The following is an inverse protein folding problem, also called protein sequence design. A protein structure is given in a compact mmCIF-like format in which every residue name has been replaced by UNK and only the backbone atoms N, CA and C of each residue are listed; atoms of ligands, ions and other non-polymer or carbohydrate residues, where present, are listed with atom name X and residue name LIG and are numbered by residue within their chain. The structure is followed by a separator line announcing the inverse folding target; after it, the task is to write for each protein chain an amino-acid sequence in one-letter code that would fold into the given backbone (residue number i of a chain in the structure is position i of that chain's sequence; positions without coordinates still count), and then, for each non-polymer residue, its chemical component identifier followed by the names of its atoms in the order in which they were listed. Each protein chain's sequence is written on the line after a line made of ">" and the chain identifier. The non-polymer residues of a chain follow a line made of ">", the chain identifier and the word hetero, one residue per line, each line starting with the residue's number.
data_IF_340274699231
#
_entry.id   IF_340274699231
#
_cell.length_a   1.000
_cell.length_b   1.000
_cell.length_c   1.000
_cell.angle_alpha   90.00
_cell.angle_beta   90.00
_cell.angle_gamma   90.00
#
_symmetry.space_group_name_H-M   'P 1'
#
loop_
_entity.id
_entity.type
_entity.pdbx_description
1 polymer ?
#
# COMPACT_ATOMS: atom_id res chain seq x y z
N UNK A 1 42.33 38.27 13.26
CA UNK A 1 43.05 38.84 12.35
C UNK A 1 43.64 38.13 10.91
N UNK A 2 42.78 38.25 10.14
CA UNK A 2 43.21 37.98 8.80
C UNK A 2 42.95 38.92 7.75
N UNK A 3 43.73 39.17 7.07
CA UNK A 3 43.60 40.17 6.04
C UNK A 3 43.22 39.94 4.49
N UNK A 4 42.18 41.17 3.94
CA UNK A 4 41.76 41.36 3.16
C UNK A 4 42.93 41.00 1.79
N UNK A 5 42.35 40.25 0.44
CA UNK A 5 43.25 40.85 -0.42
C UNK A 5 42.20 41.13 -1.70
N UNK A 6 42.15 42.16 -2.07
CA UNK A 6 41.36 42.90 -3.02
C UNK A 6 42.15 42.81 -4.55
N UNK A 7 41.48 42.16 -5.61
CA UNK A 7 42.33 42.39 -6.82
C UNK A 7 40.65 42.75 -7.68
N UNK A 8 41.16 43.80 -8.67
CA UNK A 8 40.45 44.90 -9.51
C UNK A 8 39.50 44.43 -10.31
N UNK A 9 38.61 44.72 -10.74
CA UNK A 9 37.81 45.19 -12.16
C UNK A 9 38.65 46.16 -13.43
N UNK A 10 38.28 45.95 -14.67
CA UNK A 10 38.07 47.17 -15.29
C UNK A 10 36.68 47.42 -15.68
N UNK A 11 35.85 48.70 -16.05
CA UNK A 11 34.78 49.41 -16.49
C UNK A 11 34.96 49.03 -17.89
N UNK A 12 33.65 49.41 -18.32
CA UNK A 12 32.75 50.27 -18.94
C UNK A 12 31.99 49.76 -20.12
N UNK A 13 30.76 50.32 -20.24
CA UNK A 13 30.56 51.70 -20.10
C UNK A 13 28.84 51.62 -20.64
N UNK A 14 27.64 52.36 -20.15
CA UNK A 14 26.51 52.38 -19.71
C UNK A 14 25.58 53.73 -21.41
N UNK A 15 25.12 53.55 -21.75
CA UNK A 15 23.96 53.77 -22.25
C UNK A 15 22.94 54.03 -22.00
N UNK A 16 22.33 55.13 -21.81
CA UNK A 16 20.60 55.57 -21.25
C UNK A 16 20.14 56.46 -22.76
N UNK A 17 19.27 55.74 -23.16
CA UNK A 17 18.19 56.75 -23.98
C UNK A 17 16.41 56.64 -23.45
N UNK A 18 16.54 57.41 -23.68
CA UNK A 18 14.38 57.50 -23.11
C UNK A 18 13.62 57.13 -23.89
N UNK A 19 12.06 56.98 -23.27
CA UNK A 19 11.22 56.69 -23.74
C UNK A 19 10.60 57.27 -25.11
N UNK A 20 9.58 56.80 -25.79
CA UNK A 20 8.92 57.45 -26.42
C UNK A 20 8.12 56.88 -26.92
N UNK A 21 6.60 56.98 -26.71
CA UNK A 21 5.43 56.42 -26.91
C UNK A 21 4.98 56.42 -28.47
N UNK A 22 4.96 55.23 -29.23
CA UNK A 22 3.29 55.08 -30.24
C UNK A 22 2.85 53.94 -30.05
N UNK A 23 1.61 53.92 -29.90
CA UNK A 23 0.24 53.27 -29.83
C UNK A 23 0.32 51.49 -30.80
N UNK A 24 -0.29 50.85 -30.34
CA UNK A 24 -1.29 50.23 -31.63
C UNK A 24 -1.09 48.54 -30.76
N UNK A 25 -2.84 48.43 -30.97
CA UNK A 25 -3.14 47.34 -30.21
C UNK A 25 -3.15 46.16 -31.06
N UNK A 26 -2.55 45.20 -30.23
CA UNK A 26 -3.12 43.71 -30.64
C UNK A 26 -3.22 43.02 -29.49
N UNK A 27 -4.59 42.25 -29.71
CA UNK A 27 -5.66 42.07 -29.01
C UNK A 27 -4.55 40.45 -28.59
N UNK A 28 -4.31 40.69 -27.66
CA UNK A 28 -3.82 38.85 -26.87
C UNK A 28 -4.65 38.36 -26.28
N UNK A 29 -5.65 37.38 -26.77
CA UNK A 29 -6.59 36.58 -26.51
C UNK A 29 -6.40 35.51 -25.76
N UNK A 30 -6.26 36.01 -24.61
CA UNK A 30 -6.48 34.75 -23.34
C UNK A 30 -7.00 33.24 -23.18
N UNK A 31 -6.02 32.58 -24.06
CA UNK A 31 -6.68 31.23 -23.83
C UNK A 31 -6.68 30.46 -22.55
N UNK A 32 -8.10 30.37 -22.14
CA UNK A 32 -8.43 30.09 -20.46
C UNK A 32 -7.39 28.75 -20.52
N UNK A 33 -7.22 29.15 -18.88
CA UNK A 33 -7.33 28.28 -17.46
C UNK A 33 -7.58 26.87 -18.04
N UNK A 34 -6.82 25.76 -17.50
CA UNK A 34 -6.78 24.58 -17.70
C UNK A 34 -7.94 23.95 -16.36
N UNK A 35 -9.17 23.74 -16.88
CA UNK A 35 -9.77 22.82 -15.92
C UNK A 35 -9.41 21.48 -15.90
N UNK A 36 -9.00 21.54 -14.34
CA UNK A 36 -9.07 20.59 -13.65
C UNK A 36 -10.07 19.88 -13.64
N UNK A 37 -10.77 18.95 -14.68
CA UNK A 37 -12.19 18.20 -14.43
C UNK A 37 -12.19 17.41 -12.92
N UNK A 38 -13.32 18.43 -12.16
CA UNK A 38 -13.56 17.25 -11.36
C UNK A 38 -14.24 16.44 -11.71
N UNK A 39 -13.97 15.28 -11.60
CA UNK A 39 -14.42 13.90 -12.60
C UNK A 39 -15.89 13.20 -11.32
N UNK A 40 -16.74 14.34 -10.71
CA UNK A 40 -17.50 13.44 -9.86
C UNK A 40 -18.86 12.93 -11.20
N UNK A 41 -18.49 12.13 -11.90
CA UNK A 41 -19.40 11.72 -13.13
C UNK A 41 -19.74 10.29 -12.22
N UNK A 42 -20.84 10.38 -11.82
CA UNK A 42 -21.47 8.96 -10.82
C UNK A 42 -21.41 7.82 -11.72
N UNK A 43 -21.43 7.85 -12.83
CA UNK A 43 -21.22 6.56 -13.98
C UNK A 43 -19.62 6.01 -13.81
N UNK A 44 -18.53 6.83 -12.97
CA UNK A 44 -17.21 6.05 -12.49
C UNK A 44 -17.06 5.68 -10.98
N UNK A 45 -18.06 5.91 -10.91
CA UNK A 45 -17.43 6.16 -8.94
C UNK A 45 -16.91 4.83 -8.58
N UNK A 46 -16.97 3.36 -9.11
CA UNK A 46 -16.35 2.43 -8.65
C UNK A 46 -14.87 2.17 -9.36
N UNK A 47 -14.25 3.32 -10.43
CA UNK A 47 -13.05 3.07 -10.71
C UNK A 47 -12.39 3.50 -9.87
N UNK A 48 -11.26 3.11 -9.20
CA UNK A 48 -10.25 4.04 -8.22
C UNK A 48 -9.50 5.06 -8.92
N UNK A 49 -9.84 6.42 -8.33
CA UNK A 49 -9.08 7.59 -9.17
C UNK A 49 -8.07 7.13 -8.97
N UNK A 50 -6.93 8.31 -10.07
CA UNK A 50 -5.57 8.17 -9.58
C UNK A 50 -5.44 8.93 -7.95
N UNK A 51 -4.13 8.36 -7.88
CA UNK A 51 -3.43 8.57 -6.79
C UNK A 51 -3.60 9.84 -6.42
N UNK A 52 -4.13 10.48 -5.59
CA UNK A 52 -3.56 12.18 -5.04
C UNK A 52 -2.27 12.29 -4.60
N UNK A 53 -2.02 13.91 -4.89
CA UNK A 53 -0.80 14.20 -5.29
C UNK A 53 0.59 14.17 -3.65
N UNK A 54 1.10 13.85 -4.14
CA UNK A 54 2.42 12.97 -2.77
C UNK A 54 2.50 14.33 -1.51
N UNK A 55 2.06 15.53 -1.76
CA UNK A 55 1.54 16.42 -0.84
C UNK A 55 0.35 16.24 -0.49
N UNK A 56 -0.71 14.82 -0.07
CA UNK A 56 -1.77 15.05 0.40
C UNK A 56 -1.89 13.84 1.12
N UNK A 57 -2.48 13.92 2.34
CA UNK A 57 -2.64 12.70 3.43
C UNK A 57 -3.70 11.73 2.88
N UNK A 58 -3.04 10.76 3.43
CA UNK A 58 -4.16 9.57 2.97
C UNK A 58 -5.88 10.26 4.24
N UNK A 59 -6.53 9.85 3.33
CA UNK A 59 -7.86 9.95 4.24
C UNK A 59 -7.85 8.98 5.81
N UNK A 60 -8.21 9.59 6.22
CA UNK A 60 -8.57 9.30 7.88
C UNK A 60 -9.52 7.61 7.62
N UNK A 61 -9.43 6.55 8.16
CA UNK A 61 -10.73 5.63 8.03
C UNK A 61 -11.59 5.67 9.45
N UNK A 62 -11.16 6.23 9.96
CA UNK A 62 -12.09 6.87 11.26
C UNK A 62 -12.29 8.32 11.15
N UNK A 63 -13.35 9.55 11.06
CA UNK A 63 -13.34 10.45 11.17
C UNK A 63 -12.33 11.14 12.45
N UNK A 64 -12.16 12.32 11.96
CA UNK A 64 -10.82 13.09 13.30
C UNK A 64 -11.98 13.08 14.86
N UNK A 65 -13.26 13.36 14.37
CA UNK A 65 -14.16 13.46 15.47
C UNK A 65 -14.46 12.91 16.35
N UNK A 66 -14.46 11.25 16.12
CA UNK A 66 -14.64 10.20 16.70
C UNK A 66 -13.05 9.82 17.37
N UNK A 67 -11.99 10.29 16.43
CA UNK A 67 -10.74 9.34 17.52
C UNK A 67 -10.54 10.85 18.36
N UNK A 68 -10.99 11.98 18.89
CA UNK A 68 -10.32 12.82 19.64
C UNK A 68 -11.40 12.57 20.56
N UNK A 69 -12.98 12.03 20.21
CA UNK A 69 -13.70 11.37 21.68
C UNK A 69 -13.26 10.87 22.11
N UNK A 70 -12.91 9.28 21.70
CA UNK A 70 -12.08 8.24 22.08
C UNK A 70 -10.96 8.63 23.11
N UNK A 71 -9.80 9.31 22.10
CA UNK A 71 -8.62 9.56 23.20
C UNK A 71 -9.00 10.37 24.79
N UNK A 72 -10.21 11.45 24.75
CA UNK A 72 -10.38 11.85 25.93
C UNK A 72 -11.38 10.85 26.96
N UNK A 73 -12.12 9.89 26.58
CA UNK A 73 -12.70 9.01 27.13
C UNK A 73 -11.58 8.01 27.81
N UNK A 74 -10.74 7.77 26.67
CA UNK A 74 -9.10 6.88 27.43
C UNK A 74 -8.77 7.70 28.24
N UNK A 75 -8.62 9.22 27.95
CA UNK A 75 -7.95 10.12 28.88
C UNK A 75 -8.93 9.96 30.76
N UNK A 76 -9.76 10.18 30.31
CA UNK A 76 -10.94 9.89 31.51
C UNK A 76 -10.78 8.81 32.47
N UNK A 77 -10.85 7.70 31.54
CA UNK A 77 -10.94 6.47 32.46
C UNK A 77 -9.35 6.06 33.18
N UNK A 78 -8.27 6.64 32.34
CA UNK A 78 -6.86 6.69 33.30
C UNK A 78 -7.09 6.93 34.75
N UNK A 79 -7.49 8.22 34.71
CA UNK A 79 -7.97 8.78 35.75
C UNK A 79 -8.96 8.42 37.19
N UNK A 80 -9.57 7.55 36.38
CA UNK A 80 -10.65 7.63 37.05
C UNK A 80 -10.00 5.70 38.12
N UNK A 81 -9.85 5.05 37.29
CA UNK A 81 -8.87 3.87 37.47
C UNK A 81 -7.37 4.07 36.97
N UNK A 82 -6.75 4.42 37.81
CA UNK A 82 -5.34 4.30 37.58
C UNK A 82 -4.17 3.03 37.49
N UNK A 83 -4.95 2.19 38.44
CA UNK A 83 -4.70 0.66 37.73
C UNK A 83 -5.08 -0.29 37.87
N UNK A 84 -5.35 -0.78 36.34
CA UNK A 84 -6.34 -1.31 35.56
C UNK A 84 -5.96 -2.79 35.11
N UNK A 85 -6.56 -4.28 35.41
CA UNK A 85 -5.98 -5.34 34.37
C UNK A 85 -6.59 -4.78 33.00
N UNK A 86 -5.91 -5.47 31.94
CA UNK A 86 -6.19 -5.14 30.95
C UNK A 86 -7.01 -6.74 30.74
N UNK A 87 -8.37 -6.59 30.08
CA UNK A 87 -9.59 -7.66 30.02
C UNK A 87 -9.57 -8.25 28.79
N UNK A 88 -9.14 -7.39 27.48
CA UNK A 88 -9.63 -8.23 26.69
C UNK A 88 -8.04 -8.06 25.59
N UNK A 89 -8.06 -9.31 25.28
CA UNK A 89 -7.18 -9.35 24.11
C UNK A 89 -6.93 -8.73 22.81
N UNK A 90 -5.96 -8.40 21.87
CA UNK A 90 -4.75 -8.46 22.64
C UNK A 90 -4.28 -7.41 23.17
N UNK A 91 -5.10 -6.48 23.81
CA UNK A 91 -4.16 -5.37 24.97
C UNK A 91 -3.43 -5.89 25.68
N UNK A 92 -4.13 -6.97 26.41
CA UNK A 92 -3.28 -7.12 27.95
C UNK A 92 -2.49 -8.51 27.34
N UNK A 93 -1.76 -8.69 26.29
CA UNK A 93 -0.80 -9.29 26.02
C UNK A 93 -1.35 -10.97 25.63
N UNK A 94 -2.27 -11.06 26.02
CA UNK A 94 -2.86 -12.59 25.88
C UNK A 94 -3.17 -12.63 23.83
N UNK A 95 -3.04 -13.65 23.68
CA UNK A 95 -3.61 -13.88 21.99
C UNK A 95 -4.99 -14.02 21.88
N UNK A 96 -5.40 -13.61 20.89
CA UNK A 96 -6.97 -13.67 20.35
C UNK A 96 -7.21 -15.01 20.19
N UNK A 97 -8.12 -16.61 20.83
CA UNK A 97 -7.74 -17.71 20.46
C UNK A 97 -8.36 -18.12 19.10
N UNK A 98 -9.66 -17.55 18.82
CA UNK A 98 -10.23 -17.50 17.60
C UNK A 98 -9.56 -17.00 16.31
N UNK A 99 -8.44 -15.94 16.23
CA UNK A 99 -7.45 -15.41 15.76
C UNK A 99 -6.26 -16.02 14.90
N UNK A 100 -5.71 -17.65 16.04
CA UNK A 100 -4.59 -18.12 15.59
C UNK A 100 -4.82 -18.91 14.66
N UNK A 101 -5.67 -19.82 14.21
CA UNK A 101 -6.49 -20.22 12.76
C UNK A 101 -6.47 -19.77 11.65
N UNK A 102 -6.96 -18.70 11.82
CA UNK A 102 -6.75 -17.09 10.80
C UNK A 102 -5.88 -16.68 10.54
N UNK A 103 -4.76 -16.03 11.41
CA UNK A 103 -3.85 -15.72 11.17
C UNK A 103 -2.37 -17.22 10.64
N UNK A 104 -2.72 -18.12 10.70
CA UNK A 104 -1.92 -19.34 9.64
C UNK A 104 -2.71 -19.71 8.73
N UNK A 105 -3.84 -19.33 8.41
CA UNK A 105 -4.54 -19.64 6.93
C UNK A 105 -3.87 -18.19 6.52
N UNK A 106 -3.79 -16.95 6.86
CA UNK A 106 -3.38 -15.89 5.88
C UNK A 106 -1.68 -15.97 5.64
N UNK A 107 -0.99 -16.38 6.60
CA UNK A 107 0.70 -17.01 6.33
C UNK A 107 0.86 -18.33 5.09
N UNK A 108 -0.41 -19.08 5.01
CA UNK A 108 -0.67 -19.91 3.99
C UNK A 108 -0.48 -19.28 2.83
N UNK A 109 -1.65 -18.60 2.72
CA UNK A 109 -2.29 -18.52 1.72
C UNK A 109 -1.34 -17.04 0.67
N UNK A 110 -0.68 -16.72 1.62
CA UNK A 110 0.30 -15.49 1.38
C UNK A 110 1.32 -16.49 0.49
N UNK A 111 1.99 -17.24 0.97
CA UNK A 111 2.97 -18.20 0.36
C UNK A 111 2.49 -18.71 -1.45
N UNK A 112 1.67 -19.60 -0.87
CA UNK A 112 0.68 -19.94 -2.23
C UNK A 112 0.47 -18.90 -3.16
N UNK A 113 -0.59 -17.84 -2.57
CA UNK A 113 -0.58 -16.67 -4.12
C UNK A 113 1.28 -16.24 -4.13
N UNK A 114 2.23 -16.16 -3.83
CA UNK A 114 3.38 -15.50 -4.02
C UNK A 114 4.00 -16.85 -5.40
N UNK A 115 3.80 -18.21 -5.00
CA UNK A 115 4.12 -19.44 -5.40
C UNK A 115 3.37 -19.51 -7.40
N UNK A 116 2.22 -18.82 -7.12
CA UNK A 116 1.05 -18.84 -8.12
C UNK A 116 1.30 -18.00 -9.08
N UNK A 117 1.87 -16.75 -8.51
CA UNK A 117 2.37 -15.70 -8.67
C UNK A 117 3.40 -15.29 -9.37
N UNK A 118 4.41 -16.74 -9.30
CA UNK A 118 6.08 -16.83 -9.54
C UNK A 118 5.63 -17.55 -11.12
N UNK A 119 4.69 -18.26 -10.72
CA UNK A 119 4.18 -19.46 -12.26
C UNK A 119 3.56 -18.76 -13.45
N UNK A 120 2.61 -17.51 -12.62
CA UNK A 120 2.10 -16.66 -14.00
C UNK A 120 2.85 -15.51 -14.36
N UNK A 121 3.50 -14.84 -13.72
CA UNK A 121 4.16 -13.56 -14.16
C UNK A 121 5.73 -14.01 -14.99
N UNK A 122 6.43 -15.18 -14.38
CA UNK A 122 7.22 -15.33 -15.33
C UNK A 122 7.49 -16.83 -16.11
N UNK A 123 6.28 -17.47 -16.23
CA UNK A 123 6.14 -18.18 -17.13
C UNK A 123 4.96 -17.86 -18.84
N UNK A 124 3.87 -17.48 -18.17
CA UNK A 124 2.49 -17.18 -18.99
C UNK A 124 2.21 -15.58 -19.29
N UNK A 125 1.85 -14.45 -18.41
CA UNK A 125 1.37 -13.69 -19.14
C UNK A 125 2.44 -12.49 -18.87
N UNK A 126 2.82 -11.83 -19.37
CA UNK A 126 4.26 -10.22 -19.20
C UNK A 126 3.59 -9.87 -18.84
N UNK A 127 4.07 -8.91 -17.73
CA UNK A 127 3.96 -7.97 -16.81
C UNK A 127 4.69 -7.19 -17.19
N UNK A 128 4.30 -5.22 -17.22
CA UNK A 128 4.49 -4.46 -18.04
C UNK A 128 4.81 -3.02 -16.84
N UNK A 129 6.09 -2.22 -16.42
CA UNK A 129 5.94 -1.45 -15.72
C UNK A 129 6.99 -0.13 -16.44
N UNK A 130 5.79 0.77 -16.03
CA UNK A 130 6.47 2.04 -16.37
C UNK A 130 7.94 2.53 -15.34
N UNK A 131 8.86 3.10 -16.84
CA UNK A 131 9.94 3.35 -16.11
C UNK A 131 10.00 4.82 -14.67
N UNK A 132 9.06 5.46 -15.17
CA UNK A 132 9.18 6.70 -14.36
C UNK A 132 8.22 7.02 -13.65
N UNK A 133 6.87 6.40 -13.56
CA UNK A 133 5.89 6.39 -12.07
C UNK A 133 5.48 5.02 -12.38
N UNK A 134 4.31 5.04 -11.36
CA UNK A 134 4.01 3.54 -10.92
C UNK A 134 2.52 2.76 -11.71
N UNK A 135 2.53 3.25 -12.76
CA UNK A 135 1.56 2.43 -13.43
C UNK A 135 1.74 1.10 -14.17
N UNK A 136 1.48 0.26 -14.00
CA UNK A 136 1.53 -1.18 -14.40
C UNK A 136 0.40 -1.42 -15.00
N UNK A 137 0.91 -2.49 -16.42
CA UNK A 137 0.35 -3.06 -17.19
C UNK A 137 0.43 -4.52 -17.35
N UNK A 138 -0.31 -5.44 -17.45
CA UNK A 138 -0.89 -7.12 -17.66
C UNK A 138 -1.03 -7.09 -19.05
N UNK A 139 0.00 -7.41 -19.82
CA UNK A 139 -0.03 -7.78 -21.47
C UNK A 139 1.26 -7.83 -21.69
N UNK A 140 1.07 -7.77 -23.39
CA UNK A 140 2.49 -7.98 -24.13
C UNK A 140 2.74 -6.79 -24.93
N UNK A 141 1.71 -6.03 -24.72
CA UNK A 141 2.03 -4.49 -25.05
C UNK A 141 1.56 -3.64 -24.34
N UNK A 142 2.01 -2.87 -23.97
CA UNK A 142 1.83 -1.86 -22.90
C UNK A 142 0.76 -0.52 -23.29
N UNK A 143 -0.44 -0.21 -22.95
CA UNK A 143 -1.26 0.40 -23.35
C UNK A 143 -0.60 2.66 -23.65
N UNK A 144 -1.41 3.02 -24.51
CA UNK A 144 -0.54 3.91 -24.71
C UNK A 144 -1.99 5.20 -24.35
N UNK A 145 -2.42 4.74 -23.55
CA UNK A 145 -3.04 5.73 -22.68
C UNK A 145 -2.05 6.65 -21.70
N UNK A 146 -2.21 8.31 -22.62
CA UNK A 146 -1.16 9.42 -22.18
C UNK A 146 -1.48 9.63 -20.24
N UNK A 147 -1.63 8.64 -19.47
CA UNK A 147 -1.72 8.93 -18.15
C UNK A 147 -0.25 9.32 -17.17
N UNK A 148 0.93 9.18 -17.45
CA UNK A 148 2.24 9.07 -17.07
C UNK A 148 2.54 10.68 -15.97
N UNK A 149 2.67 10.50 -15.35
CA UNK A 149 2.89 11.09 -14.13
C UNK A 149 4.33 11.47 -13.89
N UNK A 150 5.08 10.92 -14.39
CA UNK A 150 6.70 10.70 -13.92
C UNK A 150 7.49 11.92 -13.76
N UNK A 151 8.57 11.64 -13.78
CA UNK A 151 9.69 13.02 -14.06
C UNK A 151 9.43 13.32 -15.90
N UNK A 152 9.46 14.37 -15.89
CA UNK A 152 9.51 15.03 -17.67
C UNK A 152 8.81 14.45 -18.36
N UNK A 153 7.16 13.99 -18.12
CA UNK A 153 6.29 13.40 -18.35
C UNK A 153 5.57 14.01 -19.86
N UNK A 154 5.44 15.97 -19.28
CA UNK A 154 5.24 16.41 -20.31
C UNK A 154 6.00 16.33 -22.12
N UNK A 155 7.58 16.24 -21.54
CA UNK A 155 8.09 16.19 -22.71
C UNK A 155 8.09 14.96 -23.82
N UNK A 156 7.09 13.87 -23.46
CA UNK A 156 6.86 12.98 -23.58
C UNK A 156 5.34 12.69 -23.87
N UNK A 157 5.11 13.62 -23.70
CA UNK A 157 3.62 14.10 -24.08
C UNK A 157 2.84 13.04 -23.28
N UNK A 158 3.12 12.82 -21.88
CA UNK A 158 2.53 11.51 -20.61
C UNK A 158 2.73 10.39 -21.11
N UNK A 159 2.76 10.34 -21.93
CA UNK A 159 3.40 8.73 -22.97
C UNK A 159 4.11 7.91 -21.48
N UNK A 160 3.97 6.26 -21.42
CA UNK A 160 4.88 5.66 -20.21
C UNK A 160 5.62 4.93 -21.36
N UNK A 161 6.80 4.88 -20.74
CA UNK A 161 8.25 4.37 -21.39
C UNK A 161 8.31 2.63 -20.46
N UNK A 162 7.42 1.65 -21.26
CA UNK A 162 7.56 0.75 -20.84
C UNK A 162 8.86 -0.63 -20.58
N UNK A 163 8.98 -0.89 -19.19
CA UNK A 163 10.08 -1.92 -18.99
C UNK A 163 8.99 -3.44 -18.53
N UNK A 164 9.90 -4.38 -18.48
CA UNK A 164 9.63 -5.61 -17.54
C UNK A 164 9.20 -5.13 -16.21
N UNK A 165 8.26 -5.69 -15.95
CA UNK A 165 7.38 -6.17 -14.72
C UNK A 165 7.58 -7.59 -13.68
N UNK A 166 7.94 -7.58 -12.75
CA UNK A 166 7.72 -8.77 -11.37
C UNK A 166 6.52 -8.71 -10.76
N UNK A 167 6.51 -9.83 -9.65
CA UNK A 167 5.73 -9.82 -8.70
C UNK A 167 5.32 -8.67 -8.38
N UNK A 168 6.52 -7.93 -7.55
CA UNK A 168 6.11 -6.48 -6.69
C UNK A 168 5.50 -5.79 -7.66
N UNK A 169 5.74 -5.85 -8.76
CA UNK A 169 5.00 -4.54 -9.57
C UNK A 169 3.08 -5.01 -9.95
N UNK A 170 2.57 -6.62 -9.10
CA UNK A 170 1.20 -6.83 -9.01
C UNK A 170 0.88 -6.82 -8.08
N UNK A 171 1.55 -7.32 -6.69
CA UNK A 171 0.98 -7.11 -5.29
C UNK A 171 2.20 -6.24 -4.47
N UNK A 172 1.72 -5.52 -3.52
CA UNK A 172 3.15 -5.04 -2.92
C UNK A 172 3.22 -5.39 -1.78
N UNK A 173 3.73 -6.24 -0.74
CA UNK A 173 3.81 -6.13 0.91
C UNK A 173 4.58 -5.09 1.83
N UNK A 174 4.08 -4.11 1.85
CA UNK A 174 5.19 -3.21 2.71
C UNK A 174 6.05 -3.35 3.83
N UNK A 175 6.80 -3.49 4.55
CA UNK A 175 7.95 -4.11 5.39
C UNK A 175 7.57 -2.76 6.46
N UNK A 176 7.15 -3.93 7.96
CA UNK A 176 7.46 -3.03 9.34
C UNK A 176 8.57 -3.97 10.08
N UNK A 177 9.06 -3.13 11.38
CA UNK A 177 9.40 -3.28 12.20
C UNK A 177 8.98 -4.79 13.27
N UNK A 178 9.82 -5.73 13.03
CA UNK A 178 9.07 -6.35 14.00
C UNK A 178 9.25 -6.15 15.72
N UNK A 179 8.34 -6.52 16.24
CA UNK A 179 8.12 -6.40 17.66
C UNK A 179 8.10 -7.35 18.47
N UNK A 180 9.05 -7.46 19.30
CA UNK A 180 9.56 -8.88 20.11
C UNK A 180 8.51 -9.22 21.38
N UNK A 181 8.03 -7.34 22.01
CA UNK A 181 7.16 -6.97 22.98
C UNK A 181 6.57 -6.46 22.66
N UNK A 182 4.92 -6.81 22.25
CA UNK A 182 4.18 -5.78 21.74
C UNK A 182 3.65 -5.02 22.84
N UNK A 183 3.57 -5.52 24.34
CA UNK A 183 3.12 -4.68 25.30
C UNK A 183 4.12 -4.18 25.81
N UNK A 184 5.20 -4.99 26.64
CA UNK A 184 6.33 -4.27 27.48
C UNK A 184 7.45 -3.45 26.57
N UNK A 185 7.13 -3.36 25.13
CA UNK A 185 7.96 -2.62 24.09
C UNK A 185 6.87 -2.17 22.79
N UNK A 186 6.13 -1.54 22.95
CA UNK A 186 4.67 -1.55 22.00
C UNK A 186 5.40 -0.69 20.70
N UNK A 187 6.97 -0.41 20.41
CA UNK A 187 7.58 0.65 19.81
C UNK A 187 8.78 0.30 19.30
N UNK A 188 9.12 0.42 18.35
CA UNK A 188 11.29 0.48 17.85
C UNK A 188 11.03 1.70 17.88
N UNK A 189 12.34 2.11 19.01
CA UNK A 189 12.89 3.57 18.69
C UNK A 189 13.59 3.96 17.66
N UNK A 190 14.18 5.39 17.97
CA UNK A 190 14.94 5.56 16.20
C UNK A 190 16.44 4.90 16.14
N UNK A 191 16.98 5.28 17.15
CA UNK A 191 18.07 4.27 17.77
C UNK A 191 18.22 3.03 17.13
N UNK A 192 17.07 2.07 17.68
CA UNK A 192 16.68 0.37 17.10
C UNK A 192 16.81 0.32 16.00
N UNK A 193 16.50 1.60 14.91
CA UNK A 193 16.26 1.29 13.48
C UNK A 193 17.21 0.29 12.44
N UNK A 194 18.54 0.49 13.16
CA UNK A 194 19.22 -0.76 12.26
C UNK A 194 19.73 -1.97 13.24
N UNK A 195 19.09 -2.14 14.30
CA UNK A 195 18.96 -3.56 14.93
C UNK A 195 18.03 -4.49 14.83
N UNK A 196 16.70 -3.44 15.05
CA UNK A 196 15.61 -4.48 14.70
C UNK A 196 15.32 -4.75 13.19
N UNK A 197 14.78 -5.67 13.23
CA UNK A 197 14.75 -6.76 11.92
C UNK A 197 13.41 -6.35 11.34
N UNK A 198 13.27 -6.34 9.96
CA UNK A 198 12.52 -6.07 8.88
C UNK A 198 11.75 -7.23 8.80
N UNK A 199 10.49 -6.98 8.73
CA UNK A 199 9.34 -8.24 8.01
C UNK A 199 8.46 -7.66 7.02
N UNK A 200 7.59 -8.55 6.13
CA UNK A 200 6.32 -8.14 5.88
C UNK A 200 5.12 -7.42 6.36
N UNK A 201 4.52 -6.78 6.36
CA UNK A 201 3.29 -6.29 7.71
C UNK A 201 2.84 -7.52 7.89
N UNK A 202 2.42 -8.16 6.89
CA UNK A 202 1.38 -8.91 6.51
C UNK A 202 1.71 -10.49 7.64
N UNK A 203 2.66 -10.55 7.62
CA UNK A 203 3.82 -11.41 8.15
C UNK A 203 3.97 -11.55 9.51
N UNK A 204 4.52 -10.25 10.40
CA UNK A 204 4.31 -9.56 11.32
C UNK A 204 3.22 -9.50 11.59
N UNK A 205 1.88 -9.27 11.43
CA UNK A 205 0.65 -9.43 11.32
C UNK A 205 -0.27 -10.66 12.13
N UNK A 206 0.33 -11.50 11.20
CA UNK A 206 0.00 -12.95 11.73
C UNK A 206 1.21 -13.36 12.39
N UNK A 207 2.40 -13.17 13.06
CA UNK A 207 2.81 -13.26 13.93
C UNK A 207 2.38 -12.87 15.19
N UNK A 208 2.50 -11.36 15.20
CA UNK A 208 1.50 -11.07 16.51
C UNK A 208 0.07 -11.42 16.60
N UNK A 209 -0.33 -12.15 16.01
CA UNK A 209 -1.96 -12.99 15.95
C UNK A 209 -1.72 -14.00 16.44
N UNK A 210 -0.23 -15.05 16.35
CA UNK A 210 0.26 -16.39 16.58
C UNK A 210 0.77 -17.49 16.04
N UNK A 211 1.26 -16.87 15.12
CA UNK A 211 2.15 -17.57 13.93
C UNK A 211 3.26 -17.60 14.86
N UNK A 212 4.01 -18.78 14.87
CA UNK A 212 5.41 -18.69 15.84
C UNK A 212 6.62 -19.14 14.62
N UNK A 213 7.47 -18.13 14.32
CA UNK A 213 8.35 -18.15 13.03
C UNK A 213 10.19 -18.00 14.30
N UNK A 214 10.78 -19.20 13.92
CA UNK A 214 11.79 -18.66 14.48
C UNK A 214 12.67 -17.77 14.43
N UNK A 215 12.63 -17.19 13.06
CA UNK A 215 13.45 -15.97 12.98
C UNK A 215 13.13 -14.96 13.22
N UNK A 216 11.69 -14.43 14.14
CA UNK A 216 11.19 -13.48 14.49
C UNK A 216 10.28 -13.83 15.74
N UNK A 217 11.29 -14.34 16.75
CA UNK A 217 10.83 -14.83 17.71
C UNK A 217 9.97 -13.27 19.07
N UNK A 218 8.45 -13.96 19.02
CA UNK A 218 7.68 -12.87 19.91
C UNK A 218 7.48 -13.86 21.61
N UNK A 219 7.72 -12.63 22.22
CA UNK A 219 6.97 -12.87 23.89
C UNK A 219 5.68 -13.09 23.42
N UNK A 220 5.17 -14.53 23.73
CA UNK A 220 3.67 -14.28 24.35
C UNK A 220 3.60 -14.67 25.98
N UNK A 221 2.38 -14.30 25.90
CA UNK A 221 2.20 -14.40 27.50
C UNK A 221 0.61 -15.57 27.55
N UNK A 222 0.71 -15.84 28.47
CA UNK A 222 -0.14 -16.90 29.41
C UNK A 222 -1.03 -16.19 30.54
N UNK A 223 -1.07 -14.88 30.75
CA UNK A 223 -1.59 -14.20 32.03
C UNK A 223 -1.91 -12.61 31.73
N UNK A 224 -2.41 -12.11 31.75
CA UNK A 224 -2.69 -10.82 31.51
C UNK A 224 -1.76 -9.68 32.27
N UNK A 225 -1.81 -8.88 31.60
CA UNK A 225 -1.33 -7.63 32.20
C UNK A 225 -1.70 -6.56 32.53
N UNK A 226 -1.25 -5.87 33.55
CA UNK A 226 -1.49 -4.76 34.46
C UNK A 226 -1.06 -3.49 33.72
N UNK A 227 -2.29 -2.44 33.80
CA UNK A 227 -1.50 -1.03 33.17
C UNK A 227 -2.06 0.18 34.50
N UNK A 228 -0.87 0.30 35.48
CA UNK A 228 -0.47 1.25 36.30
C UNK A 228 0.16 2.66 35.91
N UNK A 229 -1.04 3.40 35.83
CA UNK A 229 -0.36 4.94 35.37
C UNK A 229 -0.10 4.77 34.15
N UNK A 230 -0.39 4.07 32.87
CA UNK A 230 -0.55 3.87 32.13
C UNK A 230 0.92 3.77 31.24
N UNK A 231 1.45 2.19 32.55
CA UNK A 231 2.74 2.38 31.88
C UNK A 231 2.09 0.61 32.44
N UNK A 232 2.69 -0.89 31.27
CA UNK A 232 2.44 -1.68 31.68
C UNK A 232 2.94 -2.78 32.94
N UNK A 233 2.78 -3.45 33.52
CA UNK A 233 3.12 -3.91 34.89
C UNK A 233 3.09 -5.08 34.50
N UNK A 234 4.28 -5.92 34.03
CA UNK A 234 4.18 -7.84 33.86
C UNK A 234 4.78 -8.47 34.99
N UNK A 235 4.03 -8.81 35.74
CA UNK A 235 4.35 -9.11 37.15
C UNK A 235 4.38 -10.63 37.15
N UNK A 236 5.01 -11.41 36.05
CA UNK A 236 5.42 -12.17 35.57
C UNK A 236 7.11 -12.51 34.85
N UNK A 237 7.64 -11.50 34.78
CA UNK A 237 8.70 -11.15 34.48
C UNK A 237 9.80 -11.53 35.48
N UNK A 238 9.48 -11.74 36.40
CA UNK A 238 10.69 -12.47 38.08
C UNK A 238 10.72 -13.63 38.06
N UNK A 239 10.07 -14.14 36.83
CA UNK A 239 10.54 -15.78 37.11
C UNK A 239 10.74 -16.11 35.64
N UNK A 240 12.15 -16.81 35.91
CA UNK A 240 12.60 -17.52 34.57
C UNK A 240 11.73 -18.96 34.25
N UNK A 241 10.65 -18.73 33.77
CA UNK A 241 9.99 -20.21 33.16
C UNK A 241 10.21 -20.81 32.03
N UNK A 242 10.88 -21.69 32.19
CA UNK A 242 11.57 -22.43 31.47
C UNK A 242 10.19 -22.28 30.03
N UNK A 243 10.73 -22.32 28.68
CA UNK A 243 10.14 -22.55 27.43
C UNK A 243 8.97 -23.68 27.71
N UNK A 244 7.88 -23.21 27.94
CA UNK A 244 6.97 -24.35 27.62
C UNK A 244 6.81 -24.39 26.14
N UNK A 245 7.44 -25.41 25.60
CA UNK A 245 7.07 -25.78 24.33
C UNK A 245 5.71 -26.08 23.73
N UNK A 246 4.91 -25.13 23.39
CA UNK A 246 3.70 -25.48 22.41
C UNK A 246 4.16 -26.65 21.81
N UNK A 247 2.97 -27.64 21.75
CA UNK A 247 3.30 -28.37 21.13
C UNK A 247 3.30 -28.61 19.72
N UNK A 248 4.59 -28.55 18.94
CA UNK A 248 4.96 -28.76 17.60
C UNK A 248 3.53 -29.27 16.76
N UNK A 249 2.65 -28.17 16.36
CA UNK A 249 1.65 -29.07 15.27
C UNK A 249 3.04 -29.47 13.86
N UNK A 250 3.13 -30.05 14.09
CA UNK A 250 4.25 -30.93 12.74
C UNK A 250 2.83 -31.44 11.76
N UNK A 251 2.63 -30.60 11.10
CA UNK A 251 1.72 -30.73 9.74
C UNK A 251 2.72 -31.39 9.04
N UNK A 252 2.63 -32.70 9.20
CA UNK A 252 3.53 -33.46 8.01
C UNK A 252 3.07 -33.30 6.23
N UNK A 253 3.59 -32.49 5.40
CA UNK A 253 3.39 -32.27 4.18
C UNK A 253 3.66 -34.03 4.04
N UNK A 254 2.39 -35.18 3.52
CA UNK A 254 2.51 -36.09 2.66
C UNK A 254 2.60 -34.75 1.48
N UNK A 255 3.97 -35.25 0.86
CA UNK A 255 4.92 -34.95 -0.25
C UNK A 255 4.61 -35.89 -0.95
N UNK A 256 3.21 -35.31 -1.77
CA UNK A 256 2.96 -36.41 -2.44
C UNK A 256 2.92 -35.67 -3.87
N UNK A 257 3.89 -34.82 -4.48
CA UNK A 257 3.96 -34.05 -5.79
C UNK A 257 3.81 -34.92 -7.09
N UNK A 258 2.52 -35.49 -7.09
CA UNK A 258 2.30 -35.62 -8.27
C UNK A 258 1.97 -34.02 -9.22
N UNK A 259 3.12 -34.08 -9.52
CA UNK A 259 3.46 -32.74 -10.86
C UNK A 259 2.19 -32.70 -11.78
N UNK A 260 1.11 -33.04 -11.22
CA UNK A 260 0.09 -32.88 -12.77
C UNK A 260 0.78 -31.61 -13.06
N UNK A 261 0.78 -31.18 -14.49
CA UNK A 261 0.72 -30.16 -15.10
C UNK A 261 -0.37 -29.49 -15.06
N UNK A 262 -0.02 -28.33 -13.89
CA UNK A 262 -1.88 -27.98 -13.06
C UNK A 262 -1.94 -26.90 -14.98
N UNK A 263 -3.32 -27.03 -15.62
CA UNK A 263 -3.68 -25.69 -16.62
C UNK A 263 -3.38 -24.46 -15.67
N UNK A 264 -3.02 -23.76 -17.18
CA UNK A 264 -2.38 -22.18 -16.38
C UNK A 264 -3.72 -21.68 -15.57
N UNK A 265 -5.44 -21.70 -16.15
CA UNK A 265 -6.38 -21.36 -15.46
C UNK A 265 -6.68 -22.00 -13.97
N UNK A 266 -6.60 -23.71 -13.91
CA UNK A 266 -6.46 -23.38 -12.45
C UNK A 266 -5.19 -22.98 -12.00
N UNK A 267 -4.42 -22.67 -12.02
CA UNK A 267 -3.20 -22.04 -11.75
C UNK A 267 -3.91 -20.49 -11.02
N UNK A 268 -4.29 -19.89 -12.07
CA UNK A 268 -4.48 -18.91 -11.80
C UNK A 268 -6.06 -18.60 -10.84
N UNK A 269 -7.37 -19.54 -10.93
CA UNK A 269 -7.80 -19.68 -10.25
C UNK A 269 -7.67 -19.61 -8.73
N UNK A 270 -6.66 -20.60 -8.48
CA UNK A 270 -5.99 -21.19 -7.20
C UNK A 270 -5.21 -19.45 -6.31
N UNK A 271 -4.55 -18.79 -7.33
CA UNK A 271 -3.61 -17.95 -7.36
C UNK A 271 -4.35 -16.56 -6.96
N UNK A 272 -5.53 -16.25 -7.76
CA UNK A 272 -7.09 -15.29 -7.09
C UNK A 272 -7.82 -16.11 -5.92
N UNK A 273 -7.50 -17.06 -5.61
CA UNK A 273 -8.33 -17.52 -4.25
C UNK A 273 -7.53 -17.06 -3.11
N UNK A 274 -6.17 -17.70 -3.32
CA UNK A 274 -5.65 -17.40 -1.96
C UNK A 274 -5.45 -15.70 -2.09
N UNK A 275 -5.62 -15.06 -2.56
CA UNK A 275 -5.55 -13.56 -2.46
C UNK A 275 -6.33 -12.99 -1.72
N UNK A 276 -8.01 -13.63 -1.86
CA UNK A 276 -9.19 -13.07 -1.66
C UNK A 276 -9.14 -13.71 0.35
N UNK A 277 -8.73 -15.10 0.21
CA UNK A 277 -8.61 -15.73 1.66
C UNK A 277 -7.62 -15.05 2.20
N UNK A 278 -6.25 -14.33 1.86
CA UNK A 278 -5.33 -13.68 2.60
C UNK A 278 -5.81 -12.61 2.80
N UNK A 279 -6.46 -11.79 2.16
CA UNK A 279 -7.29 -10.37 2.35
C UNK A 279 -8.38 -10.46 3.61
N UNK A 280 -9.58 -11.36 3.10
CA UNK A 280 -9.78 -11.29 4.06
C UNK A 280 -9.56 -11.69 5.32
N UNK A 281 -8.64 -12.52 5.73
CA UNK A 281 -8.20 -12.84 6.54
C UNK A 281 -7.66 -11.83 7.58
N UNK A 282 -6.39 -11.23 6.60
CA UNK A 282 -5.76 -10.23 7.41
C UNK A 282 -7.02 -8.98 7.98
N UNK A 283 -8.64 -8.82 7.14
CA UNK A 283 -9.24 -8.00 7.78
C UNK A 283 -9.57 -8.28 9.06
N UNK A 284 -10.31 -10.13 9.17
CA UNK A 284 -10.30 -10.13 10.57
C UNK A 284 -9.65 -9.98 11.64
N UNK A 285 -8.26 -10.19 11.35
CA UNK A 285 -7.16 -10.39 12.47
C UNK A 285 -6.81 -8.47 12.74
N UNK A 286 -7.11 -7.87 11.62
CA UNK A 286 -7.09 -6.15 11.76
C UNK A 286 -8.44 -5.14 13.00
N UNK A 287 -9.45 -6.56 13.32
CA UNK A 287 -10.36 -5.67 13.64
C UNK A 287 -10.14 -6.28 15.39
N UNK A 288 -8.86 -7.01 15.42
CA UNK A 288 -8.77 -6.96 17.00
C UNK A 288 -6.98 -6.34 16.90
N UNK A 289 -6.23 -6.48 16.20
CA UNK A 289 -4.59 -6.41 15.98
C UNK A 289 -4.33 -5.08 15.59
N UNK A 290 -4.33 -4.06 16.06
CA UNK A 290 -3.97 -2.55 15.38
C UNK A 290 -2.51 -2.71 14.82
N UNK A 291 -3.06 -2.43 13.41
CA UNK A 291 -2.02 -1.59 12.00
C UNK A 291 -2.29 0.22 11.72
N UNK A 292 -0.68 0.30 12.03
CA UNK A 292 -0.58 1.57 12.16
C UNK A 292 -0.09 2.10 10.75
N UNK A 293 -0.24 2.65 9.88
CA UNK A 293 0.51 3.68 8.59
C UNK A 293 0.57 5.10 8.41
N UNK A 294 1.77 5.50 8.13
CA UNK A 294 1.66 7.00 7.93
C UNK A 294 1.04 7.35 6.88
N UNK A 295 0.43 8.40 7.26
CA UNK A 295 -0.54 9.72 6.54
C UNK A 295 -0.04 10.13 4.97
N UNK A 296 1.35 10.22 5.21
CA UNK A 296 1.79 10.74 4.09
C UNK A 296 3.17 10.23 2.91
N UNK A 297 3.23 8.73 3.68
CA UNK A 297 4.46 7.88 2.84
C UNK A 297 4.12 6.33 3.13
N UNK A 298 4.63 5.69 2.02
CA UNK A 298 4.22 4.37 2.34
C UNK A 298 4.76 3.26 3.26
N UNK A 299 5.29 3.71 4.49
CA UNK A 299 5.72 2.91 6.03
C UNK A 299 4.36 2.67 7.20
N UNK A 300 4.69 1.22 7.08
CA UNK A 300 3.28 0.82 8.10
C UNK A 300 4.12 0.09 9.01
N UNK A 301 3.31 0.10 10.30
CA UNK A 301 3.58 -0.86 11.61
C UNK A 301 2.74 -2.04 12.04
N UNK A 302 2.73 -2.83 12.08
CA UNK A 302 1.88 -3.70 13.16
C UNK A 302 2.44 -3.16 14.64
N UNK A 303 1.33 -2.95 15.21
CA UNK A 303 1.11 -3.38 16.63
C UNK A 303 0.39 -2.14 17.04
N UNK A 304 -0.08 -1.81 18.40
CA UNK A 304 -0.50 -0.72 19.18
C UNK A 304 -0.43 0.93 18.94
N UNK A 305 1.08 0.73 18.13
CA UNK A 305 1.61 2.30 18.15
C UNK A 305 2.53 1.97 17.09
N UNK A 306 2.96 3.21 16.48
CA UNK A 306 3.65 3.32 15.23
C UNK A 306 5.12 3.42 15.71
N UNK A 307 6.13 3.33 15.45
CA UNK A 307 7.40 3.61 15.34
C UNK A 307 8.28 4.93 15.70
N UNK A 308 8.69 5.13 16.77
CA UNK A 308 10.03 6.52 16.36
C UNK A 308 10.95 6.73 15.52
N UNK A 309 11.20 5.66 14.63
CA UNK A 309 12.30 6.49 13.56
C UNK A 309 11.75 7.66 12.91
N UNK A 310 12.75 8.59 12.71
CA UNK A 310 13.01 9.75 12.10
C UNK A 310 12.99 9.35 10.63
N UNK A 311 12.37 8.60 9.91
CA UNK A 311 12.79 8.24 8.36
C UNK A 311 11.45 8.39 7.60
N UNK A 312 10.73 8.98 7.79
CA UNK A 312 9.87 9.51 7.24
C UNK A 312 10.24 11.15 5.55
N UNK A 313 10.12 10.00 4.32
CA UNK A 313 10.49 11.12 3.26
C UNK A 313 8.97 11.51 2.45
N UNK A 314 7.91 11.54 3.31
CA UNK A 314 6.74 11.69 3.00
C UNK A 314 6.49 13.41 2.99
N UNK A 315 5.73 13.73 2.41
CA UNK A 315 5.46 15.93 2.88
C UNK A 315 4.91 16.00 4.36
N UNK A 316 5.83 17.42 4.36
CA UNK A 316 6.05 18.11 5.57
C UNK A 316 6.37 17.16 6.59
N UNK A 317 7.56 16.60 5.88
CA UNK A 317 8.46 15.63 6.98
C UNK A 317 9.37 16.55 8.00
N UNK A 318 9.80 17.52 7.35
CA UNK A 318 11.01 18.51 8.09
C UNK A 318 10.37 19.44 8.81
N UNK A 319 8.88 19.47 9.08
CA UNK A 319 8.44 20.18 10.15
C UNK A 319 8.17 19.26 11.24
N UNK A 320 8.56 17.33 10.81
CA UNK A 320 7.99 17.07 12.05
C UNK A 320 9.54 16.38 12.19
N UNK A 321 10.02 16.90 11.82
CA UNK A 321 11.55 16.28 11.95
C UNK A 321 11.99 15.09 11.65
N UNK A 322 11.41 15.13 10.97
CA UNK A 322 11.03 13.38 10.09
C UNK A 322 10.80 11.73 10.80
N UNK A 323 9.54 12.40 11.33
CA UNK A 323 8.66 11.78 12.28
C UNK A 323 7.53 11.10 11.60
N UNK A 324 6.96 10.21 11.19
CA UNK A 324 5.80 9.49 10.53
C UNK A 324 4.72 10.12 11.63
N UNK A 325 3.32 10.92 10.76
CA UNK A 325 2.05 10.74 10.77
C UNK A 325 1.38 9.61 11.07
N UNK A 326 1.24 8.85 12.24
CA UNK A 326 0.57 7.30 12.58
C UNK A 326 -0.53 8.05 12.32
N UNK A 327 -1.74 7.11 11.77
CA UNK A 327 -3.12 6.92 12.22
C UNK A 327 -3.36 5.41 11.77
N UNK A 328 -4.85 4.99 11.35
CA UNK A 328 -5.18 3.54 11.62
C UNK A 328 -4.60 3.16 9.96
N UNK A 329 -4.65 1.90 9.90
CA UNK A 329 -4.48 1.54 8.34
C UNK A 329 -5.64 0.82 7.60
N UNK A 330 -5.74 0.65 6.44
CA UNK A 330 -6.79 0.07 5.91
C UNK A 330 -5.86 -1.43 5.54
N UNK A 331 -6.78 -2.09 5.12
CA UNK A 331 -6.21 -3.46 4.26
C UNK A 331 -5.09 -3.22 3.33
N UNK A 332 -5.94 -1.77 2.60
CA UNK A 332 -4.56 -1.61 1.28
C UNK A 332 -3.35 -0.84 1.77
N UNK A 333 -3.55 -0.37 2.89
CA UNK A 333 -2.08 -0.02 3.28
C UNK A 333 -1.36 -1.02 3.83
N UNK A 334 -2.10 -2.08 4.22
CA UNK A 334 -1.08 -3.71 4.60
C UNK A 334 -0.50 -4.68 3.47
N UNK A 335 -1.84 -4.36 2.14
CA UNK A 335 -1.69 -5.34 1.03
C UNK A 335 -1.98 -4.36 0.08
N UNK A 336 -0.93 -3.76 -0.63
CA UNK A 336 -1.34 -2.69 -1.57
C UNK A 336 -1.32 -3.05 -3.30
N UNK A 337 -2.93 -3.21 -3.81
CA UNK A 337 -3.13 -3.74 -4.99
C UNK A 337 -2.18 -2.99 -5.76
N UNK A 338 -1.82 -2.76 -6.91
CA UNK A 338 -1.69 -2.04 -7.89
C UNK A 338 -2.98 -1.84 -9.03
N UNK A 339 -3.74 -1.01 -9.34
CA UNK A 339 -4.68 -1.09 -9.77
C UNK A 339 -4.36 -0.47 -11.50
N UNK A 340 -4.64 -1.81 -12.55
CA UNK A 340 -4.34 -1.81 -13.89
C UNK A 340 -5.83 -1.13 -15.12
N UNK A 341 -5.49 -0.84 -16.02
CA UNK A 341 -6.50 -0.58 -17.11
C UNK A 341 -6.52 -2.42 -17.31
N UNK A 342 -8.16 -2.70 -17.59
CA UNK A 342 -8.99 -3.78 -17.70
C UNK A 342 -8.45 -3.80 -19.52
N UNK A 343 -8.09 -5.63 -19.83
CA UNK A 343 -8.03 -5.60 -21.22
C UNK A 343 -8.75 -6.35 -21.47
N UNK A 344 -9.85 -6.01 -22.46
CA UNK A 344 -11.22 -7.08 -22.52
C UNK A 344 -10.83 -8.53 -23.47
N UNK A 345 -9.66 -7.51 -24.22
CA UNK A 345 -9.41 -9.06 -25.78
C UNK A 345 -7.87 -8.77 -25.69
N UNK A 346 -6.89 -9.49 -24.70
CA UNK A 346 -5.78 -9.63 -24.76
C UNK A 346 -5.02 -10.09 -25.91
N UNK A 347 -5.34 -10.62 -26.71
CA UNK A 347 -4.99 -10.99 -28.24
C UNK A 347 -5.13 -10.01 -28.89
N UNK A 348 -6.09 -9.13 -28.63
CA UNK A 348 -6.74 -8.05 -29.50
C UNK A 348 -5.28 -7.11 -29.84
N UNK A 349 -5.69 -7.32 -31.59
CA UNK A 349 -4.11 -6.54 -32.49
C UNK A 349 -3.79 -5.18 -31.72
N UNK A 350 -4.49 -4.28 -31.24
CA UNK A 350 -4.48 -2.94 -31.08
C UNK A 350 -4.31 -2.37 -29.21
N UNK A 351 -3.60 -2.27 -28.76
CA UNK A 351 -3.06 -1.59 -27.67
C UNK A 351 -4.54 -0.70 -27.06
N UNK A 352 -4.53 -0.31 -25.95
CA UNK A 352 -5.50 0.64 -25.01
C UNK A 352 -4.42 1.75 -25.12
N UNK A 353 -5.83 2.96 -25.95
CA UNK A 353 -5.36 4.38 -26.35
C UNK A 353 -6.18 5.53 -25.75
N UNK A 354 -6.18 6.36 -25.74
CA UNK A 354 -7.11 7.38 -25.32
C UNK A 354 -8.54 7.66 -25.76
N UNK A 355 -8.53 7.54 -27.04
CA UNK A 355 -9.90 7.59 -27.65
C UNK A 355 -10.68 7.01 -26.78
N UNK A 356 -11.06 5.75 -26.28
CA UNK A 356 -11.65 5.19 -25.76
C UNK A 356 -11.46 4.46 -24.37
N UNK A 357 -10.65 6.02 -23.89
CA UNK A 357 -10.89 5.42 -22.36
C UNK A 357 -11.62 5.89 -21.61
N UNK A 358 -12.64 6.35 -22.28
CA UNK A 358 -14.20 6.34 -21.42
C UNK A 358 -14.89 5.08 -21.86
N UNK A 359 -14.21 4.49 -22.11
CA UNK A 359 -14.92 2.83 -22.11
C UNK A 359 -14.57 1.87 -21.26
N UNK A 360 -12.96 1.71 -20.69
CA UNK A 360 -12.36 1.20 -20.24
C UNK A 360 -12.51 0.98 -19.06
N UNK A 361 -12.69 0.05 -18.44
CA UNK A 361 -12.30 -0.58 -16.99
C UNK A 361 -11.36 -0.62 -15.47
N UNK A 362 -11.33 -1.13 -14.88
CA UNK A 362 -9.69 -1.24 -14.26
C UNK A 362 -9.81 -2.52 -13.17
N UNK A 363 -9.26 -2.60 -12.87
CA UNK A 363 -8.86 -4.54 -11.72
C UNK A 363 -7.48 -4.33 -11.17
N UNK A 364 -7.31 -4.50 -10.06
CA UNK A 364 -6.47 -5.04 -8.91
C UNK A 364 -5.41 -5.48 -9.82
N UNK A 365 -4.08 -5.48 -10.31
CA UNK A 365 -3.44 -6.04 -11.53
C UNK A 365 -3.17 -7.24 -10.90
N UNK A 366 -3.56 -8.08 -9.95
CA UNK A 366 -3.37 -9.90 -9.41
C UNK A 366 -4.57 -10.22 -10.12
N UNK A 367 -5.94 -9.64 -10.01
CA UNK A 367 -7.56 -9.75 -10.34
C UNK A 367 -6.97 -10.37 -12.52
N UNK A 368 -6.52 -8.83 -12.80
CA UNK A 368 -6.37 -8.83 -14.16
C UNK A 368 -5.09 -9.74 -14.82
N UNK A 369 -4.41 -10.12 -13.83
CA UNK A 369 -3.10 -11.29 -14.27
C UNK A 369 -4.36 -12.97 -14.43
N UNK A 370 -4.82 -12.83 -12.87
CA UNK A 370 -5.51 -13.97 -13.02
C UNK A 370 -6.68 -14.17 -14.26
N UNK A 371 -7.43 -13.40 -14.46
CA UNK A 371 -8.94 -13.45 -15.29
C UNK A 371 -7.94 -13.26 -16.79
N UNK A 372 -6.57 -12.76 -17.07
CA UNK A 372 -6.54 -13.19 -18.62
C UNK A 372 -5.76 -14.81 -18.58
N UNK A 373 -5.42 -15.26 -17.16
CA UNK A 373 -5.12 -16.71 -17.40
C UNK A 373 -6.30 -17.46 -17.32
N UNK A 374 -7.11 -16.96 -17.73
CA UNK A 374 -8.38 -18.00 -17.49
C UNK A 374 -8.94 -18.21 -16.20
N UNK A 375 -8.62 -17.27 -15.07
CA UNK A 375 -9.55 -17.69 -14.03
C UNK A 375 -10.99 -16.54 -14.44
N UNK A 376 -11.87 -16.96 -13.60
CA UNK A 376 -13.55 -16.70 -13.84
C UNK A 376 -13.13 -14.98 -13.47
N UNK A 377 -14.05 -14.37 -13.97
CA UNK A 377 -14.17 -12.70 -13.17
C UNK A 377 -14.34 -13.28 -12.02
N UNK A 378 -14.25 -12.26 -10.81
CA UNK A 378 -14.93 -12.22 -9.85
C UNK A 378 -16.32 -11.11 -9.69
N UNK A 379 -16.81 -11.12 -8.93
CA UNK A 379 -18.17 -10.40 -8.96
C UNK A 379 -18.24 -8.73 -8.75
N UNK A 380 -17.40 -9.31 -7.16
CA UNK A 380 -16.44 -7.71 -7.16
C UNK A 380 -15.97 -6.76 -7.62
N UNK A 381 -15.42 -6.84 -8.80
CA UNK A 381 -14.27 -6.57 -10.05
C UNK A 381 -15.17 -6.12 -11.05
N UNK A 382 -16.36 -7.02 -11.19
CA UNK A 382 -17.07 -7.27 -12.70
C UNK A 382 -17.65 -5.68 -13.13
N UNK A 383 -17.64 -4.49 -12.48
CA UNK A 383 -18.34 -3.16 -12.34
C UNK A 383 -17.25 -2.20 -12.65
N UNK A 384 -15.86 -2.94 -11.84
CA UNK A 384 -14.61 -2.06 -11.93
C UNK A 384 -14.40 -2.24 -13.26
N UNK A 385 -14.18 -3.20 -13.60
CA UNK A 385 -13.46 -4.21 -15.13
C UNK A 385 -14.24 -3.46 -16.39
N UNK A 386 -15.87 -3.01 -15.96
CA UNK A 386 -16.92 -2.14 -16.94
C UNK A 386 -17.15 -3.46 -17.72
N UNK A 387 -17.57 -4.56 -17.89
CA UNK A 387 -17.78 -5.69 -18.39
C UNK A 387 -19.48 -5.44 -18.87
N UNK A 388 -19.92 -4.46 -18.21
CA UNK A 388 -21.73 -3.91 -18.73
C UNK A 388 -21.36 -3.14 -20.31
N UNK A 389 -20.33 -2.52 -20.12
CA UNK A 389 -20.18 -1.17 -20.98
C UNK A 389 -19.53 -1.86 -22.19
N UNK A 390 -20.42 -1.69 -23.23
CA UNK A 390 -20.03 -1.76 -24.97
C UNK A 390 -19.61 -1.02 -25.42
N UNK A 391 -17.77 -1.27 -25.55
CA UNK A 391 -16.96 -0.27 -26.13
C UNK A 391 -17.24 -0.10 -27.77
N UNK A 392 -17.46 0.99 -28.39
CA UNK A 392 -17.52 1.31 -30.11
C UNK A 392 -16.11 0.44 -30.55
N UNK A 393 -16.04 0.19 -32.23
CA UNK A 393 -15.09 0.02 -32.77
C UNK A 393 -14.45 1.19 -33.01
N UNK A 394 -12.72 0.84 -32.83
CA UNK A 394 -12.04 2.07 -33.50
C UNK A 394 -12.46 3.12 -34.90
N UNK A 395 -13.12 2.62 -35.55
CA UNK A 395 -13.48 2.99 -36.63
C UNK A 395 -15.05 3.64 -36.49
N UNK A 396 -15.60 3.67 -35.41
CA UNK A 396 -17.15 4.04 -35.13
C UNK A 396 -16.85 5.49 -33.89
N UNK A 397 -15.26 5.24 -33.36
CA UNK A 397 -15.17 6.37 -32.46
C UNK A 397 -15.85 7.80 -32.83
N UNK A 398 -15.24 7.75 -33.65
CA UNK A 398 -15.99 9.26 -34.25
C UNK A 398 -17.34 9.53 -34.65
N UNK A 399 -18.22 8.23 -34.98
CA UNK A 399 -19.37 8.35 -35.13
C UNK A 399 -20.11 8.64 -33.05
N UNK A 400 -19.91 8.42 -32.73
CA UNK A 400 -20.24 8.50 -31.19
C UNK A 400 -19.71 9.82 -30.07
N UNK A 401 -18.60 10.22 -30.58
CA UNK A 401 -17.97 11.37 -30.28
C UNK A 401 -18.59 12.58 -29.77
#
# INVERSE_FOLDING_TARGET
>A
MQRTLILKCPLFETLFFRSNRSSSSVTSSRTLTTHIINDDNPLYADVPKPCKTKSERKPYPTPMKILIRRAKEQRESRKAEPCKMLEHAPENGLLVPELIEVAHQVYRARDLLLDGLSKLVNVAIPVKRCRFCFEVHIGHVGHEIRTCTGPKSGFRSATHVWRRGGIADVVHFPHCYHLDDRVGKPRVVHKERFTVQKLPAIVELCVQAGVDLEDYPTRRRTRPVYCVEGRIVDLESGTEVESQSFAHYSLSQSGDTDEQLMCLSEVSAKTMNSWFEMRSGAMRIMEKYSVQTCGYCPEVQVGPKGHKAKACRGAKHQSRAGMHAWQEATIDDLIRPNYVWHVKDPNGSSPLDNSLKRYYGKAPAIVELCVQAGAPVPDEYRSMMRLDVVSPCRDEVDLVA
#
